data_IF_065568546849
#
_entry.id   IF_065568546849
#
_cell.length_a   1.000
_cell.length_b   1.000
_cell.length_c   1.000
_cell.angle_alpha   90.00
_cell.angle_beta   90.00
_cell.angle_gamma   90.00
#
_symmetry.space_group_name_H-M   'P 1'
#
loop_
_entity.id
_entity.type
_entity.pdbx_description
1 polymer ?
#
# COMPACT_ATOMS: atom_id res chain seq x y z
N UNK A 1 -11.16 -9.78 11.31
CA UNK A 1 -10.73 -8.68 10.54
C UNK A 1 -11.22 -7.20 11.15
N UNK A 2 -10.54 -6.38 10.94
CA UNK A 2 -10.67 -5.11 11.21
C UNK A 2 -10.45 -4.49 10.10
N UNK A 3 -11.70 -3.28 9.83
CA UNK A 3 -11.16 -2.14 8.68
C UNK A 3 -10.99 -0.97 9.31
N UNK A 4 -10.26 -0.11 8.13
CA UNK A 4 -10.10 1.50 9.05
C UNK A 4 -10.65 1.89 7.46
N UNK A 5 -11.22 3.35 8.07
CA UNK A 5 -11.53 4.26 6.61
C UNK A 5 -11.39 5.77 7.21
N UNK A 6 -10.74 6.42 6.86
CA UNK A 6 -10.92 7.98 6.26
C UNK A 6 -11.46 8.93 7.06
N UNK A 7 -12.62 8.68 6.12
CA UNK A 7 -13.86 9.99 5.76
C UNK A 7 -15.41 9.05 6.23
N UNK A 8 -16.43 9.73 6.08
CA UNK A 8 -17.52 8.88 5.76
C UNK A 8 -17.98 8.33 4.26
N UNK A 9 -17.73 8.79 3.30
CA UNK A 9 -17.53 9.19 1.35
C UNK A 9 -17.03 7.32 2.09
N UNK A 10 -15.27 7.13 2.54
CA UNK A 10 -15.08 5.88 2.53
C UNK A 10 -15.38 4.40 3.27
N UNK A 11 -15.86 5.14 4.25
CA UNK A 11 -17.02 4.65 5.23
C UNK A 11 -18.16 3.97 4.23
N UNK A 12 -18.31 4.34 3.50
CA UNK A 12 -19.57 3.89 2.39
C UNK A 12 -19.57 2.83 1.79
N UNK A 13 -18.05 2.76 1.40
CA UNK A 13 -17.76 1.98 -0.27
C UNK A 13 -17.22 0.77 0.85
N UNK A 14 -16.58 1.08 2.22
CA UNK A 14 -16.01 -0.24 2.32
C UNK A 14 -17.26 -1.15 3.36
N UNK A 15 -17.81 -0.31 4.11
CA UNK A 15 -19.22 -1.20 4.59
C UNK A 15 -19.93 -2.51 4.15
N UNK A 16 -19.95 -2.22 2.97
CA UNK A 16 -20.58 -3.59 2.12
C UNK A 16 -19.19 -4.91 1.64
N UNK A 17 -18.23 -4.23 1.62
CA UNK A 17 -16.91 -5.27 1.40
C UNK A 17 -16.47 -5.78 3.21
N UNK A 18 -17.01 -5.06 4.43
CA UNK A 18 -16.66 -5.86 5.53
C UNK A 18 -18.09 -6.47 5.75
N UNK A 19 -18.80 -6.40 5.41
CA UNK A 19 -20.21 -7.25 5.38
C UNK A 19 -19.80 -8.66 4.79
N UNK A 20 -19.36 -8.68 3.41
CA UNK A 20 -19.03 -9.60 2.79
C UNK A 20 -18.14 -10.70 3.09
N UNK A 21 -17.47 -10.27 4.00
CA UNK A 21 -16.34 -11.02 4.78
C UNK A 21 -16.89 -11.08 6.60
N UNK A 22 -17.99 -10.72 7.08
CA UNK A 22 -18.86 -11.05 7.80
C UNK A 22 -17.99 -10.32 9.01
N UNK A 23 -17.07 -8.83 8.45
CA UNK A 23 -16.58 -7.95 9.52
C UNK A 23 -17.65 -7.35 10.30
N UNK A 24 -17.60 -7.03 11.74
CA UNK A 24 -18.54 -5.92 12.24
C UNK A 24 -17.33 -4.73 12.24
N UNK A 25 -15.94 -4.39 12.60
CA UNK A 25 -15.57 -3.81 13.29
C UNK A 25 -14.60 -2.50 12.23
N UNK A 26 -15.21 -1.82 12.25
CA UNK A 26 -15.43 -0.68 11.01
C UNK A 26 -14.50 0.49 12.03
N UNK A 27 -12.82 0.59 11.78
CA UNK A 27 -13.04 1.94 12.73
C UNK A 27 -12.29 3.67 11.77
N UNK A 28 -12.75 4.51 12.14
CA UNK A 28 -11.74 5.62 11.56
C UNK A 28 -10.18 6.21 11.23
N UNK A 29 -9.74 6.18 10.83
CA UNK A 29 -8.18 6.34 11.05
C UNK A 29 -7.65 6.77 9.74
N UNK A 30 -8.01 8.68 9.94
CA UNK A 30 -6.45 9.29 8.66
C UNK A 30 -5.34 8.84 9.44
N UNK A 31 -4.71 8.75 8.36
CA UNK A 31 -3.13 8.52 8.41
C UNK A 31 -2.48 10.22 8.07
N UNK A 32 -3.38 10.88 7.74
CA UNK A 32 -2.33 12.28 7.70
C UNK A 32 -2.34 13.11 9.28
N UNK A 33 -1.32 14.36 9.27
CA UNK A 33 -1.01 14.82 10.08
C UNK A 33 -1.74 16.14 10.35
N UNK A 34 -3.29 15.93 9.66
CA UNK A 34 -3.83 17.56 9.58
C UNK A 34 -4.58 17.48 11.21
N UNK A 35 -4.26 18.52 11.17
CA UNK A 35 -4.82 19.24 12.51
C UNK A 35 -6.20 19.00 13.25
N UNK A 36 -7.16 18.50 12.13
CA UNK A 36 -8.64 18.11 12.58
C UNK A 36 -8.35 16.36 12.55
N UNK A 37 -7.54 15.69 12.32
CA UNK A 37 -7.35 14.27 12.65
C UNK A 37 -6.09 14.45 13.71
N UNK A 38 -5.37 14.81 14.16
CA UNK A 38 -4.21 14.50 15.16
C UNK A 38 -4.56 13.24 15.69
N UNK A 39 -3.34 12.25 15.97
CA UNK A 39 -3.60 10.62 16.69
C UNK A 39 -4.32 10.43 16.80
N UNK A 40 -4.80 10.67 15.21
CA UNK A 40 -6.05 9.27 14.96
C UNK A 40 -5.31 7.98 14.60
N UNK A 41 -4.53 7.55 14.41
CA UNK A 41 -3.83 6.49 14.78
C UNK A 41 -3.80 6.00 16.44
N UNK A 42 -3.13 6.91 17.04
CA UNK A 42 -2.74 6.62 18.40
C UNK A 42 -4.33 6.23 18.78
N UNK A 43 -5.34 6.84 18.55
CA UNK A 43 -6.48 6.97 19.19
C UNK A 43 -7.52 5.72 18.60
N UNK A 44 -7.14 5.47 17.34
CA UNK A 44 -7.65 4.08 16.96
C UNK A 44 -6.41 3.04 17.81
N UNK A 45 -5.46 2.98 17.61
CA UNK A 45 -4.60 2.06 18.65
C UNK A 45 -5.09 1.86 20.18
N UNK A 46 -5.59 2.88 20.76
CA UNK A 46 -5.62 3.07 22.50
C UNK A 46 -7.02 2.61 21.76
N UNK A 47 -8.36 2.27 21.10
CA UNK A 47 -9.53 1.94 21.33
C UNK A 47 -9.11 0.01 20.88
N UNK A 48 -8.11 -0.36 19.93
CA UNK A 48 -7.87 -1.79 20.21
C UNK A 48 -7.69 -2.22 21.39
N UNK A 49 -6.96 -2.18 21.88
CA UNK A 49 -5.92 -1.95 23.45
C UNK A 49 -6.88 -1.90 24.46
N UNK A 50 -8.15 -1.40 24.70
CA UNK A 50 -8.75 -1.16 25.52
C UNK A 50 -9.82 -2.10 25.43
N UNK A 51 -9.89 -2.88 24.20
CA UNK A 51 -10.69 -3.94 23.15
C UNK A 51 -10.18 -5.39 24.03
N UNK A 52 -8.64 -5.17 24.43
CA UNK A 52 -7.56 -6.28 24.27
C UNK A 52 -7.53 -6.86 23.32
N UNK A 53 -7.41 -6.21 21.95
CA UNK A 53 -7.24 -7.25 20.76
C UNK A 53 -5.21 -7.21 20.61
N UNK A 54 -5.35 -8.13 20.05
CA UNK A 54 -3.96 -8.62 19.40
C UNK A 54 -3.75 -8.29 17.68
N UNK A 55 -2.82 -8.06 17.71
CA UNK A 55 -2.98 -7.79 15.72
C UNK A 55 -1.60 -8.98 15.42
N UNK A 56 -2.03 -9.67 14.54
CA UNK A 56 -1.23 -10.90 13.75
C UNK A 56 -0.96 -10.48 12.59
N UNK A 57 -1.44 -9.63 12.10
CA UNK A 57 -0.92 -8.42 10.46
C UNK A 57 -1.68 -7.34 10.22
N UNK A 58 -0.79 -6.68 9.55
CA UNK A 58 -1.02 -5.51 8.67
C UNK A 58 -1.21 -5.33 7.67
N UNK A 59 -2.37 -4.33 6.95
CA UNK A 59 -2.19 -4.20 5.98
C UNK A 59 -2.55 -2.99 5.40
N UNK A 60 -1.28 -2.33 5.16
CA UNK A 60 -1.29 -0.88 4.64
C UNK A 60 -1.45 -0.11 3.58
N UNK A 61 -2.97 -0.42 3.05
CA UNK A 61 -3.17 0.12 1.64
C UNK A 61 -3.44 1.25 1.64
N UNK A 62 -2.57 2.39 1.82
CA UNK A 62 -2.92 3.61 2.03
C UNK A 62 -1.62 5.01 0.97
N UNK A 63 -2.37 5.37 -0.04
CA UNK A 63 -1.43 6.67 -0.95
C UNK A 63 -2.32 7.40 -1.36
N UNK A 64 -1.74 9.06 -1.39
CA UNK A 64 -2.23 9.95 -1.47
C UNK A 64 -1.06 10.96 -2.61
N UNK A 65 -1.75 11.79 -3.03
CA UNK A 65 -0.88 12.42 -3.52
C UNK A 65 -2.10 13.67 -4.48
N UNK A 66 -1.87 15.21 -4.77
CA UNK A 66 -2.53 15.94 -5.39
C UNK A 66 -2.90 15.18 -6.91
N UNK A 67 -3.42 14.93 -7.23
CA UNK A 67 -3.78 14.67 -8.44
C UNK A 67 -3.29 15.57 -9.35
N UNK A 68 -3.71 16.93 -9.65
CA UNK A 68 -3.12 18.12 -10.48
C UNK A 68 -1.63 18.11 -10.41
N UNK A 69 -0.65 17.79 -9.37
CA UNK A 69 0.31 18.01 -9.55
C UNK A 69 1.57 16.31 -9.85
N UNK A 70 0.86 15.79 -10.28
CA UNK A 70 0.45 14.34 -11.07
C UNK A 70 0.72 14.51 -12.28
N UNK A 71 0.09 15.48 -12.65
CA UNK A 71 0.59 16.09 -14.07
C UNK A 71 1.64 16.52 -14.34
N UNK A 72 2.09 16.72 -15.71
CA UNK A 72 2.90 17.64 -16.54
C UNK A 72 4.47 17.06 -15.62
N UNK A 73 5.65 17.79 -15.33
CA UNK A 73 6.42 17.61 -14.78
C UNK A 73 7.02 17.33 -13.66
N UNK A 74 8.03 16.65 -13.01
CA UNK A 74 7.75 16.15 -11.45
C UNK A 74 8.51 17.15 -10.98
N UNK A 75 9.63 17.68 -12.07
CA UNK A 75 9.95 19.62 -11.35
C UNK A 75 9.35 20.27 -10.70
N UNK A 76 8.45 20.39 -11.40
CA UNK A 76 7.17 21.55 -11.13
C UNK A 76 6.42 21.39 -9.22
N UNK A 77 6.86 19.99 -9.06
CA UNK A 77 6.28 19.55 -7.92
C UNK A 77 5.97 20.70 -6.86
N UNK A 78 5.00 20.89 -5.91
CA UNK A 78 5.14 22.16 -4.80
C UNK A 78 6.00 21.19 -3.38
N UNK A 79 6.67 21.91 -2.67
CA UNK A 79 6.93 21.28 -1.44
C UNK A 79 5.81 20.66 -0.37
N UNK A 80 4.43 21.73 -0.95
CA UNK A 80 3.58 21.17 0.34
C UNK A 80 2.86 19.55 -0.09
N UNK A 81 3.02 19.71 -1.70
CA UNK A 81 2.69 18.09 -2.38
C UNK A 81 3.59 16.97 -2.02
N UNK A 82 5.04 17.48 -1.87
CA UNK A 82 5.92 16.71 -2.03
C UNK A 82 5.86 16.23 -0.46
N UNK A 83 5.55 16.80 0.71
CA UNK A 83 5.86 16.65 1.99
C UNK A 83 4.70 15.62 2.40
N UNK A 84 3.33 16.11 1.92
CA UNK A 84 1.99 15.24 2.45
C UNK A 84 1.87 14.08 1.64
N UNK A 85 2.61 14.43 0.37
CA UNK A 85 2.46 12.63 -0.48
C UNK A 85 3.99 11.66 0.11
N UNK A 86 4.88 12.23 0.94
CA UNK A 86 6.31 10.99 1.22
C UNK A 86 5.21 11.14 2.73
N UNK A 87 4.37 12.04 3.53
CA UNK A 87 3.66 11.29 4.65
C UNK A 87 3.08 10.50 4.67
N UNK A 88 1.47 10.79 3.87
CA UNK A 88 0.91 9.79 4.15
C UNK A 88 0.91 8.70 3.18
N UNK A 89 1.62 9.03 2.11
CA UNK A 89 2.24 7.43 1.30
C UNK A 89 3.45 6.75 1.62
N UNK A 90 4.30 7.02 2.77
CA UNK A 90 5.06 6.22 3.00
C UNK A 90 5.39 6.61 4.58
N UNK A 91 5.77 7.46 5.26
CA UNK A 91 6.00 7.44 6.45
C UNK A 91 5.02 6.76 7.31
N UNK A 92 3.56 7.21 7.10
CA UNK A 92 2.50 6.45 7.71
C UNK A 92 2.71 5.30 8.07
N UNK A 93 2.84 4.20 6.92
CA UNK A 93 3.66 2.96 7.11
C UNK A 93 4.42 2.86 8.65
N UNK A 94 5.34 3.26 9.01
CA UNK A 94 6.13 3.58 9.75
C UNK A 94 5.15 3.66 11.04
N UNK A 95 4.85 5.07 10.87
CA UNK A 95 3.55 5.36 12.00
C UNK A 95 2.68 4.10 12.73
N UNK A 96 2.23 3.72 11.81
CA UNK A 96 1.30 2.65 12.19
C UNK A 96 1.93 1.62 12.87
N UNK A 97 2.58 0.69 11.90
CA UNK A 97 3.59 -0.25 12.33
C UNK A 97 4.24 0.13 14.04
N UNK A 98 4.86 1.64 14.39
CA UNK A 98 5.11 1.96 15.63
C UNK A 98 4.56 2.00 16.44
N UNK A 99 2.32 2.36 16.56
CA UNK A 99 1.83 2.83 17.15
C UNK A 99 0.70 1.44 17.51
N UNK A 100 0.92 0.32 16.26
CA UNK A 100 0.65 -0.88 16.44
C UNK A 100 1.65 -2.10 17.17
N UNK A 101 2.42 -1.83 16.97
CA UNK A 101 3.84 -2.66 18.05
C UNK A 101 3.64 -3.16 19.25
N UNK A 102 3.03 -2.12 20.32
CA UNK A 102 2.78 -2.72 21.98
C UNK A 102 1.30 -3.93 21.88
N UNK A 103 0.95 -4.01 21.20
CA UNK A 103 -0.65 -4.97 20.95
C UNK A 103 -0.47 -5.86 19.42
N UNK A 104 0.82 -6.11 19.16
CA UNK A 104 1.14 -7.01 18.50
C UNK A 104 1.21 -8.64 18.99
N UNK A 105 0.31 -9.76 18.26
CA UNK A 105 0.82 -11.18 18.96
C UNK A 105 2.43 -10.83 19.27
N UNK A 106 2.30 -11.70 20.40
CA UNK A 106 3.77 -11.91 20.90
C UNK A 106 4.52 -12.70 20.56
N UNK A 107 3.95 -13.72 19.55
CA UNK A 107 4.36 -14.97 18.64
C UNK A 107 4.93 -14.20 17.33
N UNK A 108 4.88 -13.22 16.95
CA UNK A 108 4.91 -12.40 15.91
C UNK A 108 3.74 -11.65 15.18
N UNK A 109 4.33 -11.74 13.64
CA UNK A 109 2.99 -10.97 12.95
C UNK A 109 4.05 -10.59 11.44
N UNK A 110 2.62 -10.03 10.56
CA UNK A 110 3.40 -9.65 9.74
C UNK A 110 2.69 -8.25 9.46
N UNK A 111 3.67 -7.84 8.33
CA UNK A 111 3.29 -6.31 7.94
C UNK A 111 3.53 -5.87 6.31
N UNK A 112 2.38 -5.99 5.68
CA UNK A 112 2.44 -5.92 4.61
C UNK A 112 1.62 -4.47 4.01
N UNK A 113 2.65 -4.02 2.76
CA UNK A 113 1.97 -3.14 1.66
C UNK A 113 1.84 -2.85 0.48
N UNK A 114 1.62 -2.21 -0.15
CA UNK A 114 1.16 -1.59 -1.31
C UNK A 114 2.34 -0.71 -2.26
N UNK A 115 3.30 -1.36 -3.46
CA UNK A 115 4.03 -0.57 -3.58
C UNK A 115 3.45 -0.37 -5.60
N UNK A 116 4.19 0.37 -6.17
CA UNK A 116 4.23 -0.13 -7.53
C UNK A 116 5.25 0.38 -8.40
N UNK A 117 5.54 -0.70 -9.55
CA UNK A 117 6.47 -0.29 -10.21
C UNK A 117 7.51 1.04 -11.14
N UNK A 118 6.37 2.01 -10.67
CA UNK A 118 6.96 3.54 -10.82
C UNK A 118 7.83 3.63 -9.59
N UNK A 119 8.18 3.17 -8.50
CA UNK A 119 9.27 3.31 -7.47
C UNK A 119 11.04 2.71 -8.38
N UNK A 120 10.55 2.17 -9.22
CA UNK A 120 11.75 1.61 -10.28
C UNK A 120 11.82 2.07 -11.36
N UNK A 121 11.24 2.63 -12.09
CA UNK A 121 10.45 2.84 -13.60
C UNK A 121 10.07 4.38 -13.47
N UNK A 122 10.36 5.33 -14.53
CA UNK A 122 9.63 6.43 -14.64
C UNK A 122 8.52 5.73 -15.43
N UNK A 123 6.95 6.27 -14.59
CA UNK A 123 5.72 6.25 -15.08
C UNK A 123 5.15 7.47 -15.18
N UNK A 124 4.57 7.87 -16.41
CA UNK A 124 3.45 8.64 -16.94
C UNK A 124 3.01 9.43 -16.13
N UNK A 125 2.74 10.82 -15.42
CA UNK A 125 1.86 11.31 -14.77
C UNK A 125 1.76 10.47 -13.01
N UNK A 126 3.12 9.99 -12.98
CA UNK A 126 3.27 9.31 -11.82
C UNK A 126 4.12 10.30 -10.46
N UNK A 127 5.29 10.79 -11.17
CA UNK A 127 5.52 11.57 -10.87
C UNK A 127 5.79 12.09 -8.90
N UNK A 128 5.77 12.71 -8.11
CA UNK A 128 6.23 12.46 -6.82
C UNK A 128 5.56 11.66 -6.11
N UNK A 129 4.89 10.50 -6.42
CA UNK A 129 4.45 9.21 -6.05
C UNK A 129 5.37 7.69 -5.88
N UNK A 130 5.78 8.00 -7.54
CA UNK A 130 7.15 7.36 -7.43
C UNK A 130 7.90 7.44 -7.01
N UNK A 131 8.86 8.64 -6.59
CA UNK A 131 9.33 9.07 -4.95
C UNK A 131 8.95 8.40 -3.31
N UNK A 132 7.88 8.34 -3.69
CA UNK A 132 7.13 7.91 -2.50
C UNK A 132 7.12 6.75 -2.69
N UNK A 133 6.69 6.08 -3.43
CA UNK A 133 7.00 4.59 -3.49
C UNK A 133 8.19 4.05 -3.24
N UNK A 134 9.41 4.51 -4.03
CA UNK A 134 10.76 4.20 -3.67
C UNK A 134 11.09 4.42 -2.00
N UNK A 135 10.51 5.60 -1.98
CA UNK A 135 10.80 5.38 -0.04
C UNK A 135 10.32 4.82 0.54
N UNK A 136 9.12 4.19 -0.06
CA UNK A 136 7.88 3.00 0.76
C UNK A 136 8.66 1.73 0.89
N UNK A 137 9.27 1.42 -0.12
CA UNK A 137 10.00 0.25 -0.76
C UNK A 137 11.38 -0.06 0.27
N UNK A 138 12.27 1.16 0.44
CA UNK A 138 13.14 1.34 1.06
C UNK A 138 12.63 1.02 3.11
N UNK A 139 11.95 1.65 3.40
CA UNK A 139 11.23 1.79 4.06
C UNK A 139 10.76 0.48 4.89
N UNK A 140 10.52 -0.87 3.84
CA UNK A 140 10.30 -2.24 4.13
C UNK A 140 11.40 -2.95 4.76
N UNK A 141 12.60 -2.53 4.32
CA UNK A 141 13.72 -3.06 4.00
C UNK A 141 14.51 -2.95 5.48
N UNK A 142 14.06 -1.63 5.76
CA UNK A 142 14.96 -1.02 7.20
C UNK A 142 13.92 -1.08 8.50
N UNK A 143 12.38 -1.51 8.31
CA UNK A 143 11.53 -1.73 9.63
C UNK A 143 11.69 -3.48 9.34
N UNK A 144 12.35 -3.88 8.33
CA UNK A 144 12.30 -5.56 8.36
C UNK A 144 13.42 -5.54 9.45
N UNK A 145 14.72 -5.36 9.33
CA UNK A 145 15.75 -5.31 10.03
C UNK A 145 15.29 -5.05 11.43
N UNK A 146 14.22 -3.71 11.80
CA UNK A 146 14.19 -3.88 13.48
C UNK A 146 12.93 -4.28 14.35
N UNK A 147 12.23 -5.08 12.86
CA UNK A 147 11.34 -5.65 13.24
C UNK A 147 11.51 -7.09 13.50
N UNK A 148 12.21 -7.60 12.51
CA UNK A 148 12.60 -9.14 12.45
C UNK A 148 13.11 -9.81 14.16
N UNK A 149 14.23 -9.08 14.97
CA UNK A 149 14.14 -9.18 16.14
C UNK A 149 12.71 -10.51 16.69
N UNK A 150 11.84 -9.55 16.48
CA UNK A 150 10.39 -9.74 17.39
C UNK A 150 9.67 -10.59 16.38
N UNK A 151 10.13 -11.57 15.52
CA UNK A 151 9.19 -12.08 14.53
C UNK A 151 8.27 -11.44 13.95
N UNK A 152 8.33 -10.35 13.45
CA UNK A 152 7.58 -9.44 12.87
C UNK A 152 8.13 -9.95 11.25
N UNK A 153 7.58 -9.88 10.39
CA UNK A 153 7.68 -9.97 8.93
C UNK A 153 7.46 -8.66 8.56
N UNK A 154 8.17 -7.89 7.46
CA UNK A 154 7.91 -6.61 6.61
C UNK A 154 7.69 -6.72 5.33
N UNK A 155 6.88 -7.16 4.16
CA UNK A 155 6.76 -7.15 2.97
C UNK A 155 6.21 -6.27 2.16
N UNK A 156 6.32 -5.69 0.87
CA UNK A 156 5.39 -5.16 0.12
C UNK A 156 4.79 -6.24 -1.32
N UNK A 157 3.97 -5.60 -1.57
CA UNK A 157 3.20 -6.11 -3.22
C UNK A 157 3.46 -5.11 -4.12
N UNK A 158 4.48 -5.41 -4.99
CA UNK A 158 4.02 -4.49 -5.97
C UNK A 158 3.27 -4.92 -7.03
N UNK A 159 1.73 -4.18 -7.26
CA UNK A 159 0.86 -4.91 -8.01
C UNK A 159 1.19 -4.55 -9.74
N UNK A 160 0.55 -4.77 -10.01
CA UNK A 160 0.70 -4.03 -11.91
C UNK A 160 -0.86 -3.54 -11.71
N UNK A 161 -0.82 -2.15 -12.97
CA UNK A 161 -2.40 -1.79 -13.09
C UNK A 161 -3.55 -2.29 -12.83
N UNK A 162 -3.88 -2.03 -11.96
CA UNK A 162 -5.25 -2.10 -11.82
C UNK A 162 -6.51 -1.05 -11.93
N UNK A 163 -7.62 -1.37 -12.20
CA UNK A 163 -8.85 -0.79 -12.27
C UNK A 163 -9.43 -0.64 -10.72
N UNK A 164 -9.03 0.38 -10.04
CA UNK A 164 -8.59 0.59 -8.82
C UNK A 164 -9.32 2.51 -8.64
N UNK A 165 -9.58 2.81 -7.55
CA UNK A 165 -9.98 4.33 -7.12
C UNK A 165 -8.64 5.04 -7.49
N UNK A 166 -7.73 4.75 -6.56
CA UNK A 166 -6.49 5.31 -6.64
C UNK A 166 -5.86 5.16 -8.00
N UNK A 167 -5.76 3.78 -8.68
CA UNK A 167 -5.32 4.10 -10.10
C UNK A 167 -6.60 4.83 -11.42
N UNK A 168 -8.06 5.37 -11.13
CA UNK A 168 -8.29 6.25 -11.38
C UNK A 168 -7.70 7.54 -11.57
N UNK A 169 -7.24 7.86 -10.43
CA UNK A 169 -6.80 9.35 -10.27
C UNK A 169 -5.83 9.95 -11.25
N UNK A 170 -4.84 8.65 -11.48
CA UNK A 170 -3.93 9.02 -12.69
C UNK A 170 -4.27 9.39 -13.60
N UNK A 171 -3.80 10.79 -14.45
CA UNK A 171 -4.24 10.59 -15.98
C UNK A 171 -3.17 9.76 -16.65
N UNK A 172 -4.09 9.11 -17.41
CA UNK A 172 -3.29 8.39 -18.34
C UNK A 172 -3.34 7.34 -18.48
N UNK A 173 -3.98 6.56 -16.67
CA UNK A 173 -4.25 5.45 -16.47
C UNK A 173 -4.42 4.17 -17.37
N UNK A 174 -5.45 4.28 -18.56
CA UNK A 174 -6.26 3.81 -19.56
C UNK A 174 -5.16 3.12 -20.10
N UNK A 175 -3.80 4.08 -20.84
CA UNK A 175 -3.09 3.72 -21.47
C UNK A 175 -1.85 2.72 -20.82
N UNK A 176 -1.58 3.11 -19.69
CA UNK A 176 -0.86 2.47 -18.72
C UNK A 176 -0.86 1.06 -18.73
N UNK A 177 -2.41 0.57 -18.74
CA UNK A 177 -3.00 -0.56 -18.28
C UNK A 177 -3.01 -1.19 -19.29
N UNK A 178 -3.61 -0.42 -20.75
CA UNK A 178 -3.27 -1.23 -22.48
C UNK A 178 -1.80 -1.63 -22.66
N UNK A 179 -0.87 -0.90 -22.04
CA UNK A 179 0.55 -0.97 -22.38
C UNK A 179 0.81 -1.99 -21.53
N UNK A 180 0.94 -1.91 -20.30
CA UNK A 180 1.35 -3.18 -19.25
C UNK A 180 0.30 -4.62 -19.87
N UNK A 181 -0.92 -4.43 -20.32
CA UNK A 181 -1.86 -5.87 -20.73
C UNK A 181 -1.24 -6.17 -22.14
N UNK A 182 -0.86 -5.82 -22.89
CA UNK A 182 0.01 -5.65 -23.84
C UNK A 182 1.39 -6.54 -23.89
N UNK A 183 2.05 -6.12 -22.94
CA UNK A 183 3.87 -5.76 -23.02
C UNK A 183 3.89 -7.33 -22.14
N UNK A 184 3.14 -7.55 -21.14
CA UNK A 184 3.45 -8.37 -19.63
C UNK A 184 3.52 -9.76 -20.61
N UNK A 185 4.35 -10.62 -20.26
CA UNK A 185 5.02 -11.48 -20.07
C UNK A 185 3.46 -12.84 -20.32
N UNK A 186 2.68 -12.40 -19.29
CA UNK A 186 1.63 -13.10 -19.25
C UNK A 186 0.08 -12.87 -19.73
N UNK A 187 0.59 -11.59 -21.01
CA UNK A 187 -0.92 -10.90 -21.78
C UNK A 187 -1.66 -10.16 -20.93
N UNK A 188 -2.06 -10.20 -19.59
CA UNK A 188 -2.68 -9.85 -19.21
C UNK A 188 -2.15 -8.84 -17.45
N UNK A 189 -3.18 -7.79 -17.30
CA UNK A 189 -2.69 -7.41 -16.09
C UNK A 189 -3.24 -8.09 -14.95
N UNK A 190 -2.79 -8.00 -13.77
CA UNK A 190 -3.26 -8.58 -12.92
C UNK A 190 -4.91 -8.60 -12.00
N UNK A 191 -5.76 -9.49 -11.08
CA UNK A 191 -6.96 -8.79 -10.76
C UNK A 191 -6.69 -8.62 -9.43
N UNK A 192 -7.76 -8.59 -8.90
CA UNK A 192 -8.09 -8.14 -7.21
C UNK A 192 -7.66 -9.15 -6.57
N UNK A 193 -7.98 -10.62 -6.92
CA UNK A 193 -8.05 -12.37 -6.57
C UNK A 193 -6.68 -12.60 -6.53
N UNK A 194 -5.87 -12.22 -7.76
CA UNK A 194 -4.44 -12.39 -7.67
C UNK A 194 -3.29 -12.09 -6.59
N UNK A 195 -3.39 -10.21 -6.62
CA UNK A 195 -3.16 -10.10 -5.78
C UNK A 195 -3.55 -9.97 -4.14
N UNK A 196 -4.55 -10.19 -3.74
CA UNK A 196 -5.18 -10.87 -2.80
C UNK A 196 -4.54 -12.16 -2.19
N UNK A 197 -4.37 -13.42 -2.93
CA UNK A 197 -3.74 -14.46 -3.07
C UNK A 197 -2.45 -14.15 -2.72
N UNK A 198 -1.54 -13.34 -3.56
CA UNK A 198 -0.54 -13.03 -3.38
C UNK A 198 -0.38 -12.10 -1.67
N UNK A 199 -1.08 -11.64 -1.15
CA UNK A 199 -1.02 -10.61 0.21
C UNK A 199 -1.26 -11.84 1.20
N UNK A 200 -2.47 -13.13 1.27
CA UNK A 200 -2.54 -13.84 1.79
C UNK A 200 -1.44 -14.73 1.91
N UNK A 201 -0.37 -15.00 1.06
CA UNK A 201 0.78 -15.76 1.27
C UNK A 201 1.76 -14.73 2.11
N UNK A 202 1.80 -13.72 1.94
CA UNK A 202 3.03 -12.80 2.79
C UNK A 202 2.33 -12.97 4.45
N UNK A 203 1.03 -12.48 4.31
CA UNK A 203 0.14 -12.60 5.57
C UNK A 203 0.05 -13.93 6.34
N UNK A 204 0.35 -14.71 6.01
CA UNK A 204 0.31 -16.31 6.26
C UNK A 204 1.79 -16.73 6.61
N UNK A 205 1.94 -17.99 7.61
CA UNK A 205 2.53 -19.07 7.98
C UNK A 205 3.41 -19.46 6.87
N UNK A 206 3.00 -19.56 5.47
CA UNK A 206 3.95 -20.34 4.45
C UNK A 206 4.51 -19.13 3.73
N UNK A 207 4.71 -17.71 4.26
CA UNK A 207 5.81 -16.89 3.96
C UNK A 207 6.67 -16.29 5.47
N UNK A 208 7.00 -17.76 6.24
CA UNK A 208 7.54 -17.46 7.24
C UNK A 208 8.78 -17.34 7.30
N UNK A 209 9.62 -17.40 6.36
CA UNK A 209 10.89 -17.07 5.92
C UNK A 209 11.32 -15.75 5.05
N UNK A 210 9.86 -14.71 4.80
CA UNK A 210 10.28 -14.05 3.70
C UNK A 210 10.17 -12.83 4.66
N UNK A 211 10.81 -11.83 4.67
CA UNK A 211 10.68 -10.94 5.10
C UNK A 211 11.66 -9.76 4.31
N UNK A 212 11.34 -8.03 4.08
CA UNK A 212 12.38 -6.98 3.38
C UNK A 212 12.13 -7.62 2.19
N UNK A 213 11.08 -8.74 1.40
CA UNK A 213 10.94 -8.69 0.15
C UNK A 213 9.69 -7.67 -0.71
N UNK A 214 10.17 -7.35 -2.15
CA UNK A 214 8.96 -6.16 -2.79
C UNK A 214 8.68 -7.54 -3.83
N UNK A 215 7.27 -7.89 -3.70
CA UNK A 215 6.74 -9.31 -4.41
C UNK A 215 5.95 -8.30 -5.60
N UNK A 216 6.12 -9.13 -6.41
CA UNK A 216 5.84 -8.61 -8.24
C UNK A 216 4.36 -9.23 -8.45
N UNK A 217 3.48 -8.79 -8.42
CA UNK A 217 2.04 -9.42 -9.09
C UNK A 217 1.51 -8.26 -10.07
N UNK A 218 2.37 -8.56 -11.25
CA UNK A 218 2.23 -7.86 -12.51
C UNK A 218 2.24 -8.75 -14.10
N UNK A 219 1.78 -9.88 -13.54
CA UNK A 219 1.89 -10.78 -14.88
C UNK A 219 3.32 -10.80 -15.47
N UNK A 220 4.44 -9.98 -14.78
CA UNK A 220 6.05 -10.30 -15.00
C UNK A 220 6.40 -8.46 -15.99
N UNK A 221 5.41 -8.02 -16.36
CA UNK A 221 5.83 -6.33 -16.50
C UNK A 221 6.84 -6.04 -16.27
N UNK A 222 7.34 -5.87 -15.31
CA UNK A 222 8.45 -5.37 -14.39
C UNK A 222 9.78 -5.66 -14.95
N UNK A 223 9.78 -7.36 -15.65
CA UNK A 223 11.14 -7.67 -16.48
C UNK A 223 11.06 -7.06 -17.80
N UNK A 224 10.43 -6.58 -18.44
CA UNK A 224 10.15 -6.20 -20.07
C UNK A 224 11.14 -4.48 -19.94
N UNK A 225 12.25 -4.64 -20.43
CA UNK A 225 12.99 -3.39 -21.19
C UNK A 225 12.50 -3.09 -22.46
N UNK A 226 12.69 -3.96 -23.53
CA UNK A 226 11.73 -3.14 -24.74
C UNK A 226 10.81 -4.34 -24.86
N UNK A 227 9.45 -3.34 -24.79
CA UNK A 227 8.54 -4.47 -25.71
C UNK A 227 8.79 -5.22 -26.75
N UNK A 228 8.15 -6.01 -27.51
CA UNK A 228 8.60 -6.70 -28.80
C UNK A 228 6.96 -5.78 -29.59
N UNK A 229 7.81 -5.71 -30.21
CA UNK A 229 7.07 -4.55 -31.71
C UNK A 229 6.30 -5.86 -32.56
N UNK A 230 6.42 -7.29 -32.15
CA UNK A 230 5.37 -8.09 -33.07
C UNK A 230 4.23 -8.48 -32.53
N UNK A 231 4.27 -8.13 -31.25
CA UNK A 231 2.86 -8.50 -30.51
C UNK A 231 1.81 -7.26 -30.58
#
# INVERSE_FOLDING_TARGET
>A
LIFTYQNENLKKRITPLAESVNCKELYQCDVSEDPEHLNSIENFVSCLKSNSYKIDFIVHAVAFSDKEELKGKYIETSRKNFLQTLDISTFSFTRVAKSCLPIMNPKGGSLLTLTYLGAKRTTPNYNVMGIAKAALETSVKYMSMDLGPKNIRVNAISAGPMKTLAGAAIAGARDVFRFSEKNAPLNNNPNLEQVGNAALYLLSDMSSGVSGEIHYVDGGFHLVGIPDQKK
#
